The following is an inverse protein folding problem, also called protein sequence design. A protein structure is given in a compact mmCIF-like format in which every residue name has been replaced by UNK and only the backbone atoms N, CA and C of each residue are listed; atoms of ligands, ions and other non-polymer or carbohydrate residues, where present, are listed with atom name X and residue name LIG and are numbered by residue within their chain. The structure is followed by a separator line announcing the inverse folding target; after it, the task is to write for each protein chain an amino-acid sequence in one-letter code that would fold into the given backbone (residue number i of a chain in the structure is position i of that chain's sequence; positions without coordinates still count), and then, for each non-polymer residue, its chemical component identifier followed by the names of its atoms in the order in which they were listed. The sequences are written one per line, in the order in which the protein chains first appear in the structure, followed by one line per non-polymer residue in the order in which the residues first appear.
data_IF_225543510081
#
_entry.id   IF_225543510081
#
_cell.length_a   1.000
_cell.length_b   1.000
_cell.length_c   1.000
_cell.angle_alpha   90.00
_cell.angle_beta   90.00
_cell.angle_gamma   90.00
#
_symmetry.space_group_name_H-M   'P 1'
#
loop_
_entity.id
_entity.type
_entity.pdbx_description
1 polymer ?
#
# COMPACT_ATOMS: atom_id res chain seq x y z
N UNK A 1 45.25 -38.18 40.83
CA UNK A 1 45.06 -39.57 40.45
C UNK A 1 43.61 -38.89 40.23
N UNK A 2 42.69 -38.80 39.09
CA UNK A 2 42.38 -39.57 37.74
C UNK A 2 40.97 -38.71 37.51
N UNK A 3 40.55 -38.48 36.42
CA UNK A 3 40.74 -39.04 34.96
C UNK A 3 39.85 -37.93 34.17
N UNK A 4 40.39 -38.03 32.72
CA UNK A 4 39.34 -37.70 31.87
C UNK A 4 38.24 -37.66 31.36
N UNK A 5 37.62 -36.87 31.14
CA UNK A 5 35.90 -37.24 30.82
C UNK A 5 35.72 -36.51 29.05
N UNK A 6 36.45 -36.72 27.98
CA UNK A 6 36.52 -36.01 26.97
C UNK A 6 34.61 -36.88 26.38
N UNK A 7 34.01 -35.46 26.27
CA UNK A 7 32.88 -35.66 25.51
C UNK A 7 32.71 -35.00 23.97
N UNK A 8 33.11 -35.95 22.93
CA UNK A 8 33.13 -36.00 21.32
C UNK A 8 31.97 -34.88 21.28
N UNK A 9 32.03 -33.96 20.65
CA UNK A 9 31.16 -33.23 20.00
C UNK A 9 30.73 -34.42 18.93
N UNK A 10 29.64 -34.54 18.41
CA UNK A 10 28.98 -35.14 17.04
C UNK A 10 28.42 -33.92 16.44
N UNK A 11 29.20 -34.11 15.26
CA UNK A 11 29.04 -32.80 14.72
C UNK A 11 28.09 -33.41 13.53
N UNK A 12 26.52 -33.42 13.71
CA UNK A 12 25.84 -33.42 12.61
C UNK A 12 25.37 -32.91 11.06
N UNK A 13 25.87 -33.49 10.30
CA UNK A 13 26.22 -33.04 8.97
C UNK A 13 24.38 -32.91 8.53
N UNK A 14 23.91 -32.15 8.10
CA UNK A 14 22.67 -31.73 8.14
C UNK A 14 22.62 -31.51 6.09
N UNK A 15 22.80 -32.76 5.48
CA UNK A 15 22.65 -32.59 3.74
C UNK A 15 21.13 -32.22 3.60
N UNK A 16 20.84 -31.17 3.20
CA UNK A 16 19.79 -30.42 2.71
C UNK A 16 19.40 -30.94 1.22
N UNK A 17 18.54 -31.91 0.93
CA UNK A 17 18.65 -32.13 -0.46
C UNK A 17 18.02 -30.80 -0.90
N UNK A 18 18.24 -30.20 -1.99
CA UNK A 18 17.79 -29.11 -2.63
C UNK A 18 17.08 -29.98 -4.15
N UNK A 19 16.23 -30.07 -3.65
CA UNK A 19 14.86 -30.31 -5.00
C UNK A 19 14.28 -28.87 -5.20
N UNK A 20 15.20 -28.71 -6.65
CA UNK A 20 14.98 -27.57 -7.32
C UNK A 20 13.57 -27.74 -8.41
N UNK A 21 12.61 -27.64 -7.79
CA UNK A 21 11.09 -27.25 -8.48
C UNK A 21 11.29 -26.30 -9.43
N UNK A 22 11.87 -26.17 -10.89
CA UNK A 22 12.30 -25.53 -11.54
C UNK A 22 10.65 -24.81 -12.07
N UNK A 23 10.80 -23.69 -11.80
CA UNK A 23 9.49 -23.02 -12.30
C UNK A 23 9.74 -21.98 -13.61
N UNK A 24 8.84 -22.49 -14.84
CA UNK A 24 9.03 -22.78 -16.42
C UNK A 24 8.73 -21.24 -16.48
N UNK A 25 8.22 -20.51 -15.60
CA UNK A 25 8.45 -19.07 -16.12
C UNK A 25 9.28 -18.12 -16.19
N UNK A 26 10.32 -18.22 -17.19
CA UNK A 26 11.03 -16.65 -17.30
C UNK A 26 10.91 -15.50 -17.48
N UNK A 27 11.47 -14.54 -16.87
CA UNK A 27 11.17 -13.02 -16.99
C UNK A 27 11.11 -12.40 -18.87
N UNK A 28 11.25 -13.52 -19.69
CA UNK A 28 11.55 -13.45 -20.90
C UNK A 28 9.88 -13.58 -21.62
N UNK A 29 9.38 -14.55 -20.45
CA UNK A 29 7.56 -14.53 -21.14
C UNK A 29 6.39 -13.75 -20.72
N UNK A 30 7.19 -12.87 -19.93
CA UNK A 30 6.20 -12.17 -18.86
C UNK A 30 6.37 -10.64 -20.25
N UNK A 31 7.51 -10.08 -21.03
CA UNK A 31 7.64 -8.89 -22.24
C UNK A 31 6.84 -9.78 -23.48
N UNK A 32 7.05 -10.68 -23.65
CA UNK A 32 6.29 -11.09 -24.72
C UNK A 32 4.71 -11.40 -24.70
N UNK A 33 4.50 -10.92 -23.46
CA UNK A 33 2.62 -11.23 -23.48
C UNK A 33 2.16 -9.37 -23.74
N UNK A 34 3.05 -8.59 -23.11
CA UNK A 34 2.45 -7.25 -23.52
C UNK A 34 3.06 -6.43 -24.26
N UNK A 35 3.90 -7.17 -25.44
CA UNK A 35 3.91 -6.82 -26.96
C UNK A 35 2.95 -6.98 -27.65
N UNK A 36 2.09 -7.92 -28.10
CA UNK A 36 1.10 -8.61 -28.24
C UNK A 36 -0.68 -7.73 -28.85
N UNK A 37 -0.73 -6.79 -27.78
CA UNK A 37 -2.00 -6.19 -28.06
C UNK A 37 -2.04 -4.86 -28.82
N UNK A 38 -0.60 -4.65 -29.40
CA UNK A 38 -0.65 -3.06 -30.15
C UNK A 38 -0.81 -3.27 -31.60
N UNK A 39 -1.49 -3.83 -32.12
CA UNK A 39 -1.06 -4.26 -33.78
C UNK A 39 -2.46 -5.20 -34.17
N UNK A 40 -3.64 -4.69 -34.14
CA UNK A 40 -4.72 -4.65 -34.84
C UNK A 40 -5.32 -3.39 -34.83
N UNK A 41 -5.08 -2.52 -35.88
CA UNK A 41 -5.48 -1.01 -36.72
C UNK A 41 -4.42 -0.88 -37.25
N UNK A 42 -4.53 -1.45 -39.07
CA UNK A 42 -4.52 -0.65 -40.19
C UNK A 42 -5.25 -1.75 -41.40
N UNK A 43 -5.82 -1.44 -42.08
CA UNK A 43 -6.15 -1.78 -43.24
C UNK A 43 -7.32 -1.87 -43.68
N UNK A 44 -8.56 -0.62 -43.50
CA UNK A 44 -9.17 -1.13 -44.98
C UNK A 44 -9.74 0.19 -45.52
N UNK A 45 -8.78 0.48 -46.87
CA UNK A 45 -9.28 1.29 -47.72
C UNK A 45 -10.19 1.10 -48.63
N UNK A 46 -10.57 1.52 -48.69
CA UNK A 46 -12.09 2.11 -50.36
C UNK A 46 -13.10 1.20 -50.44
N UNK A 47 -14.52 2.03 -50.71
CA UNK A 47 -15.44 1.85 -51.64
C UNK A 47 -16.34 2.69 -51.76
N UNK A 48 -16.24 3.55 -52.49
CA UNK A 48 -16.68 4.39 -52.82
C UNK A 48 -19.03 4.49 -53.67
N UNK A 49 -19.75 4.79 -52.66
CA UNK A 49 -20.92 4.78 -53.32
C UNK A 49 -21.37 6.25 -53.35
N UNK A 50 -21.88 6.75 -54.43
CA UNK A 50 -22.65 8.16 -54.47
C UNK A 50 -24.36 7.76 -54.54
N UNK A 51 -25.24 7.87 -53.85
CA UNK A 51 -26.20 8.20 -54.23
C UNK A 51 -27.61 9.29 -53.21
N UNK A 52 -27.22 10.24 -53.50
CA UNK A 52 -28.87 10.74 -53.58
C UNK A 52 -29.56 11.15 -52.34
N UNK A 53 -29.78 12.57 -52.40
CA UNK A 53 -30.24 13.16 -51.50
C UNK A 53 -32.04 12.53 -51.74
N UNK A 54 -32.60 12.24 -50.29
CA UNK A 54 -33.87 12.86 -49.81
C UNK A 54 -33.91 13.95 -48.50
N UNK A 55 -34.25 15.13 -48.79
CA UNK A 55 -34.54 16.02 -48.47
C UNK A 55 -36.13 15.63 -47.12
N UNK A 56 -36.10 15.24 -45.97
CA UNK A 56 -36.67 14.78 -44.81
C UNK A 56 -37.12 15.52 -44.10
N UNK A 57 -37.69 16.69 -44.14
CA UNK A 57 -37.95 17.76 -42.47
C UNK A 57 -38.23 16.69 -41.56
N UNK A 58 -37.43 16.36 -40.77
CA UNK A 58 -37.62 16.05 -39.58
C UNK A 58 -38.39 17.37 -38.19
N UNK A 59 -39.15 17.23 -37.63
CA UNK A 59 -39.37 18.15 -36.68
C UNK A 59 -38.35 18.42 -35.49
N UNK A 60 -37.67 19.09 -35.18
CA UNK A 60 -36.75 19.76 -34.22
C UNK A 60 -37.29 18.99 -32.86
N UNK A 61 -37.09 17.67 -32.46
CA UNK A 61 -37.06 17.69 -31.01
C UNK A 61 -36.01 18.16 -30.15
N UNK A 62 -37.06 18.70 -29.57
CA UNK A 62 -36.02 19.54 -28.80
C UNK A 62 -34.73 19.05 -28.13
N UNK A 63 -33.60 19.96 -28.11
CA UNK A 63 -32.17 19.58 -27.33
C UNK A 63 -33.07 19.81 -25.69
N UNK A 64 -33.39 18.85 -25.63
CA UNK A 64 -33.05 18.57 -23.80
C UNK A 64 -32.00 18.48 -23.71
N UNK A 65 -31.46 19.72 -22.88
CA UNK A 65 -30.14 19.80 -22.17
C UNK A 65 -30.10 18.17 -21.69
N UNK A 66 -29.51 17.05 -21.78
CA UNK A 66 -28.81 16.33 -20.80
C UNK A 66 -28.10 16.76 -19.77
N UNK A 67 -28.14 17.23 -18.76
CA UNK A 67 -27.41 17.64 -17.93
C UNK A 67 -26.77 16.17 -17.95
N UNK A 68 -25.21 16.62 -18.17
CA UNK A 68 -24.54 15.64 -18.28
C UNK A 68 -24.30 15.70 -16.35
N UNK A 69 -24.90 14.39 -16.02
CA UNK A 69 -24.85 14.05 -14.60
C UNK A 69 -23.05 14.36 -14.38
N UNK A 70 -23.12 15.46 -13.81
CA UNK A 70 -21.36 15.94 -13.22
C UNK A 70 -21.13 14.41 -12.92
N UNK A 71 -20.20 13.42 -12.84
CA UNK A 71 -20.06 12.77 -12.04
C UNK A 71 -19.43 13.63 -10.62
N UNK A 72 -19.96 13.46 -9.60
CA UNK A 72 -19.43 13.79 -8.43
C UNK A 72 -18.21 13.77 -8.42
N UNK A 73 -17.46 14.60 -9.00
CA UNK A 73 -16.06 14.71 -8.92
C UNK A 73 -15.43 13.60 -8.02
N UNK A 74 -14.85 12.76 -7.78
CA UNK A 74 -14.12 11.98 -6.93
C UNK A 74 -13.10 13.03 -5.85
N UNK A 75 -13.34 12.60 -4.83
CA UNK A 75 -12.61 13.61 -4.11
C UNK A 75 -11.03 13.68 -4.30
N UNK A 76 -10.92 15.03 -4.32
CA UNK A 76 -9.02 14.71 -5.37
C UNK A 76 -8.33 14.48 -4.25
N UNK A 77 -8.33 14.39 -2.72
CA UNK A 77 -7.54 13.97 -2.03
C UNK A 77 -7.39 11.80 -2.00
N UNK A 78 -8.27 11.66 -2.67
CA UNK A 78 -8.35 9.85 -2.27
C UNK A 78 -7.43 9.45 -3.54
N UNK A 79 -7.65 10.55 -4.67
CA UNK A 79 -7.19 9.87 -6.06
C UNK A 79 -5.27 10.25 -5.60
N UNK A 80 -4.66 11.34 -5.15
CA UNK A 80 -3.50 11.81 -4.60
C UNK A 80 -3.04 10.71 -3.23
N UNK A 81 -3.78 10.25 -2.73
CA UNK A 81 -3.15 9.26 -1.86
C UNK A 81 -3.29 8.24 -1.97
N UNK A 82 -3.82 7.65 -3.63
CA UNK A 82 -3.75 6.35 -4.10
C UNK A 82 -2.59 6.50 -4.86
N UNK A 83 -1.89 7.60 -5.22
CA UNK A 83 -0.84 7.71 -5.85
C UNK A 83 0.19 7.55 -4.56
N UNK A 84 0.03 8.49 -3.95
CA UNK A 84 1.53 7.92 -2.41
C UNK A 84 1.11 6.75 -2.11
N UNK A 85 0.09 6.06 -2.06
CA UNK A 85 -0.34 4.23 -1.83
C UNK A 85 0.93 3.71 -2.90
N UNK A 86 0.51 3.51 -4.04
CA UNK A 86 1.55 3.35 -5.35
C UNK A 86 3.20 3.48 -5.01
N UNK A 87 3.60 4.76 -4.78
CA UNK A 87 5.04 5.43 -4.63
C UNK A 87 5.57 4.53 -3.31
N UNK A 88 4.57 4.36 -2.44
CA UNK A 88 4.73 3.91 -0.79
C UNK A 88 5.05 2.08 -0.76
N UNK A 89 3.95 1.67 -1.79
CA UNK A 89 4.80 -0.09 -2.08
C UNK A 89 5.98 -0.31 -3.08
N UNK A 90 6.12 1.07 -3.77
CA UNK A 90 7.34 1.12 -4.83
C UNK A 90 8.75 1.51 -3.68
N UNK A 91 8.48 1.22 -2.35
CA UNK A 91 9.75 2.37 -1.11
C UNK A 91 10.20 3.46 -1.90
N UNK A 92 9.33 4.16 -2.72
CA UNK A 92 9.32 5.44 -3.25
C UNK A 92 9.13 6.73 -2.10
N UNK A 93 10.03 6.35 -0.71
CA UNK A 93 9.45 7.54 0.10
C UNK A 93 9.27 9.21 0.10
N UNK A 94 10.42 9.19 -0.34
CA UNK A 94 10.13 10.70 -0.35
C UNK A 94 8.52 11.22 -1.26
N UNK A 95 8.58 10.32 -2.36
CA UNK A 95 7.50 10.91 -3.26
C UNK A 95 6.18 10.52 -3.24
N UNK A 96 6.54 9.53 -2.04
CA UNK A 96 5.31 9.03 -1.07
C UNK A 96 4.46 10.04 -0.55
N UNK A 97 5.59 10.70 0.65
CA UNK A 97 5.68 11.25 1.54
C UNK A 97 4.67 12.72 1.06
N UNK A 98 5.84 13.64 -0.58
CA UNK A 98 4.93 14.14 -0.82
C UNK A 98 2.98 14.46 -1.56
N UNK A 99 3.15 13.00 -1.86
CA UNK A 99 1.61 12.86 -2.13
C UNK A 99 0.94 12.87 -0.95
N UNK A 100 1.10 12.41 0.45
CA UNK A 100 0.32 12.06 1.73
C UNK A 100 0.32 13.12 2.26
N UNK A 101 1.34 14.63 1.72
CA UNK A 101 1.12 15.56 2.21
C UNK A 101 0.31 16.37 1.74
N UNK A 102 0.10 16.10 0.16
CA UNK A 102 -0.70 17.02 -0.65
C UNK A 102 -2.17 16.06 -0.23
N UNK A 103 -2.62 15.03 -0.20
CA UNK A 103 -3.67 14.49 0.81
C UNK A 103 -4.50 14.62 1.75
N UNK A 104 -3.68 14.85 2.49
CA UNK A 104 -4.09 15.53 4.09
C UNK A 104 -4.36 17.52 3.98
N UNK A 105 -3.37 18.29 3.11
CA UNK A 105 -3.66 19.22 2.43
C UNK A 105 -5.26 19.37 1.93
N UNK A 106 -5.42 18.49 0.92
CA UNK A 106 -6.81 18.76 0.43
C UNK A 106 -7.95 18.18 1.58
N UNK A 107 -7.21 17.33 2.40
CA UNK A 107 -8.45 16.77 3.34
C UNK A 107 -8.16 16.09 4.80
N UNK A 108 -8.15 17.23 5.68
CA UNK A 108 -7.46 17.55 7.27
C UNK A 108 -7.75 16.03 7.59
N UNK A 109 -8.70 15.86 7.60
CA UNK A 109 -9.26 14.40 8.29
C UNK A 109 -9.37 12.96 7.79
N UNK A 110 -8.45 13.19 6.73
CA UNK A 110 -7.86 11.95 6.35
C UNK A 110 -7.28 10.82 6.70
N UNK A 111 -7.93 9.98 7.84
CA UNK A 111 -7.32 9.75 8.65
C UNK A 111 -6.18 8.29 8.51
N UNK A 112 -6.93 7.58 6.91
CA UNK A 112 -5.94 6.72 6.61
C UNK A 112 -4.44 8.01 5.92
N UNK A 113 -4.72 8.95 5.01
CA UNK A 113 -3.50 9.60 4.60
C UNK A 113 -2.71 9.88 5.91
N UNK A 114 -3.01 10.39 6.90
CA UNK A 114 -1.81 10.29 8.14
C UNK A 114 -1.42 9.52 8.46
N UNK A 115 -2.31 8.24 9.00
CA UNK A 115 -1.95 6.93 9.02
C UNK A 115 -0.24 6.68 8.03
N UNK A 116 -0.21 6.47 6.57
CA UNK A 116 0.22 6.62 5.90
C UNK A 116 1.53 7.42 5.46
N UNK A 117 1.54 8.72 5.82
CA UNK A 117 2.21 9.42 6.00
C UNK A 117 2.98 9.47 7.29
N UNK A 118 2.67 8.88 8.38
CA UNK A 118 3.47 8.56 9.65
C UNK A 118 4.17 7.16 9.49
N UNK A 119 3.88 6.40 8.96
CA UNK A 119 4.41 5.57 7.79
C UNK A 119 5.86 5.92 7.38
N UNK A 120 5.40 6.44 6.32
CA UNK A 120 6.59 6.87 5.29
C UNK A 120 7.46 7.84 5.83
N UNK A 121 6.96 8.85 6.67
CA UNK A 121 8.18 9.60 7.61
C UNK A 121 9.12 8.41 8.50
N UNK A 122 8.28 7.14 9.07
CA UNK A 122 8.97 6.29 9.52
C UNK A 122 10.20 5.56 8.98
N UNK A 123 10.19 5.14 7.55
CA UNK A 123 10.72 4.87 6.86
C UNK A 123 11.66 5.43 6.42
N UNK A 124 12.08 6.77 6.74
CA UNK A 124 12.85 7.57 6.02
C UNK A 124 14.26 8.21 7.19
N UNK A 125 13.76 7.30 8.40
CA UNK A 125 14.78 7.28 9.78
C UNK A 125 14.30 7.99 10.77
N UNK A 126 15.26 8.14 11.64
CA UNK A 126 15.00 8.19 13.12
C UNK A 126 14.77 10.32 13.21
N UNK A 127 15.70 10.72 12.66
CA UNK A 127 15.42 11.67 11.99
C UNK A 127 13.35 12.56 12.14
N UNK A 128 13.28 11.56 11.56
CA UNK A 128 11.48 12.08 11.08
C UNK A 128 10.35 11.17 12.26
N UNK A 129 11.18 10.75 13.33
CA UNK A 129 10.44 9.92 14.46
C UNK A 129 9.25 10.85 14.91
N UNK A 130 9.71 11.97 15.01
CA UNK A 130 8.47 12.87 15.66
C UNK A 130 7.58 13.25 15.11
N UNK A 131 7.73 13.32 13.95
CA UNK A 131 6.67 14.15 13.26
C UNK A 131 5.87 12.88 12.42
N UNK A 132 6.24 11.60 12.62
CA UNK A 132 5.57 10.77 12.32
C UNK A 132 4.78 9.92 13.71
N UNK A 133 5.21 10.57 14.26
CA UNK A 133 4.36 9.82 15.95
C UNK A 133 3.06 11.16 15.69
N UNK A 134 3.35 12.42 15.39
CA UNK A 134 2.36 13.59 15.30
C UNK A 134 1.08 12.98 14.24
N UNK A 135 0.93 12.27 13.31
CA UNK A 135 0.33 11.73 12.29
C UNK A 135 -0.32 10.59 12.55
N UNK A 136 0.27 9.61 13.46
CA UNK A 136 -0.22 8.42 13.74
C UNK A 136 -1.39 9.09 15.09
N UNK A 137 -0.78 9.80 15.70
CA UNK A 137 -1.79 10.37 16.83
C UNK A 137 -2.90 11.14 15.90
N UNK A 138 -2.67 11.79 15.37
CA UNK A 138 -4.05 12.51 14.02
C UNK A 138 -4.51 11.35 14.03
N UNK A 139 -4.28 10.29 13.06
CA UNK A 139 -4.85 9.25 12.40
C UNK A 139 -5.96 8.68 13.72
N UNK A 140 -5.46 8.51 14.78
CA UNK A 140 -5.91 7.84 15.94
C UNK A 140 -7.22 8.71 16.57
N UNK A 141 -6.99 9.96 16.27
CA UNK A 141 -8.01 11.06 17.21
C UNK A 141 -9.35 10.94 15.94
N UNK A 142 -9.00 10.63 14.67
CA UNK A 142 -10.01 10.88 13.25
C UNK A 142 -10.15 9.77 13.88
N UNK A 143 -9.68 8.79 14.04
CA UNK A 143 -10.74 7.29 13.99
C UNK A 143 -9.90 6.28 14.74
N UNK A 144 -10.59 6.27 15.86
CA UNK A 144 -10.28 5.13 17.02
C UNK A 144 -10.38 3.70 16.82
N UNK A 145 -11.08 3.23 15.82
CA UNK A 145 -10.73 2.14 15.01
C UNK A 145 -9.94 1.74 14.24
N UNK A 146 -8.76 2.80 13.94
CA UNK A 146 -7.87 2.33 12.80
C UNK A 146 -6.84 1.58 13.72
N UNK A 147 -6.59 0.42 13.12
CA UNK A 147 -5.46 -0.65 14.17
C UNK A 147 -4.29 -0.65 13.28
N UNK A 148 -4.58 -0.71 12.24
CA UNK A 148 -2.96 0.26 11.58
C UNK A 148 -2.65 0.90 11.98
N UNK A 149 -3.05 1.96 12.38
CA UNK A 149 -2.78 3.06 13.31
C UNK A 149 -1.61 3.08 14.83
N UNK A 150 -2.60 2.15 15.07
CA UNK A 150 -1.78 1.70 16.49
C UNK A 150 -0.63 0.88 16.18
N UNK A 151 -1.09 -0.26 15.08
CA UNK A 151 0.50 -0.93 14.74
C UNK A 151 1.49 -0.01 14.92
N UNK A 152 1.59 0.83 13.80
CA UNK A 152 3.16 1.60 13.22
C UNK A 152 3.12 2.40 14.91
N UNK A 153 2.05 2.72 15.25
CA UNK A 153 2.80 4.08 16.05
C UNK A 153 3.56 2.94 17.59
N UNK A 154 2.63 1.58 17.65
CA UNK A 154 3.31 0.77 18.55
C UNK A 154 4.98 0.19 18.43
N UNK A 155 5.27 0.14 16.24
CA UNK A 155 6.37 0.37 16.15
C UNK A 155 7.51 0.75 16.31
N UNK A 156 6.82 2.49 16.12
CA UNK A 156 7.36 3.51 16.51
C UNK A 156 8.14 3.58 17.87
N UNK A 157 7.22 3.22 18.24
CA UNK A 157 7.15 3.20 19.78
C UNK A 157 8.45 2.33 20.06
N UNK A 158 8.78 1.39 19.76
CA UNK A 158 9.53 0.03 19.81
C UNK A 158 11.20 0.36 19.41
N UNK A 159 10.83 0.99 18.32
CA UNK A 159 12.16 1.86 17.70
C UNK A 159 12.54 2.63 18.42
N UNK A 160 11.88 3.65 19.14
CA UNK A 160 12.16 5.00 20.17
C UNK A 160 12.50 4.63 21.81
N UNK A 161 12.51 3.31 21.97
CA UNK A 161 12.78 2.21 22.97
C UNK A 161 11.52 2.52 24.31
N UNK A 162 10.61 3.32 23.80
CA UNK A 162 9.32 3.96 24.34
C UNK A 162 8.31 2.47 24.61
N UNK A 163 8.90 1.79 25.49
CA UNK A 163 8.03 0.11 25.82
C UNK A 163 6.88 0.42 26.67
N UNK A 164 6.45 1.10 27.29
CA UNK A 164 5.26 1.47 27.76
C UNK A 164 4.40 1.93 27.21
N UNK A 165 4.59 2.51 26.26
CA UNK A 165 4.09 3.54 25.31
C UNK A 165 3.06 2.23 23.91
N UNK A 166 4.49 1.66 23.65
CA UNK A 166 4.32 0.10 22.82
C UNK A 166 3.12 -0.52 23.22
N UNK A 167 3.32 -0.79 24.77
CA UNK A 167 2.68 -1.56 25.30
C UNK A 167 0.86 -1.02 25.36
N UNK A 168 0.87 0.41 25.08
CA UNK A 168 -0.55 0.72 25.14
C UNK A 168 -0.72 0.28 23.95
N UNK A 169 -0.30 0.86 22.67
CA UNK A 169 -1.06 0.49 21.74
C UNK A 169 -1.17 -1.19 21.60
N UNK A 170 -0.13 -2.31 21.92
CA UNK A 170 -0.77 -3.31 22.15
C UNK A 170 -1.93 -3.72 22.53
N UNK A 171 -2.23 -2.98 23.99
CA UNK A 171 -3.65 -3.67 24.19
C UNK A 171 -4.59 -2.93 23.80
N UNK A 172 -4.42 -1.94 23.30
CA UNK A 172 -5.58 -1.08 21.75
C UNK A 172 -5.83 -2.67 20.62
N UNK A 173 -4.57 -2.54 20.29
CA UNK A 173 -5.01 -4.17 18.89
C UNK A 173 -5.71 -4.80 19.04
N UNK A 174 -5.26 -5.93 20.66
CA UNK A 174 -5.95 -6.86 21.48
C UNK A 174 -7.35 -6.71 21.34
N UNK A 175 -7.92 -5.49 21.23
CA UNK A 175 -9.53 -5.24 21.12
C UNK A 175 -9.94 -5.06 19.79
N UNK A 176 -8.93 -4.20 18.82
CA UNK A 176 -9.27 -3.83 17.89
C UNK A 176 -9.14 -4.86 16.47
N UNK A 177 -7.69 -5.79 16.62
CA UNK A 177 -7.40 -6.46 15.50
C UNK A 177 -6.41 -7.59 16.10
N UNK A 178 -6.25 -8.42 16.82
CA UNK A 178 -5.92 -9.32 17.45
C UNK A 178 -4.96 -10.23 16.58
N UNK A 179 -4.90 -9.71 15.20
CA UNK A 179 -3.73 -10.38 14.74
C UNK A 179 -2.40 -9.54 14.85
N UNK A 180 -2.85 -7.91 14.17
CA UNK A 180 -1.86 -7.07 14.25
C UNK A 180 -1.18 -7.09 15.72
N UNK A 181 -1.92 -7.71 16.73
CA UNK A 181 -1.66 -7.27 17.92
C UNK A 181 -0.13 -8.22 18.15
N UNK A 182 -0.71 -10.07 17.73
CA UNK A 182 0.29 -10.76 17.72
C UNK A 182 1.89 -10.18 16.65
N UNK A 183 1.59 -9.39 15.96
CA UNK A 183 2.30 -8.95 14.89
C UNK A 183 3.44 -7.88 15.77
N UNK A 184 2.55 -6.83 16.57
CA UNK A 184 3.48 -6.14 17.33
C UNK A 184 4.27 -6.77 18.22
N UNK A 185 3.60 -7.76 18.70
CA UNK A 185 4.16 -8.43 20.15
C UNK A 185 5.26 -8.91 19.44
N UNK A 186 5.32 -9.84 18.43
CA UNK A 186 6.51 -10.17 18.03
C UNK A 186 7.88 -9.06 17.41
N UNK A 187 7.25 -8.03 17.11
CA UNK A 187 8.24 -6.84 16.96
C UNK A 187 8.70 -5.68 18.25
N UNK A 188 7.76 -6.27 19.05
CA UNK A 188 8.25 -5.49 20.40
C UNK A 188 9.82 -6.58 21.19
N UNK A 189 9.64 -7.97 21.04
CA UNK A 189 10.54 -9.08 21.75
C UNK A 189 11.38 -9.05 20.48
N UNK A 190 11.24 -9.19 18.76
CA UNK A 190 12.49 -9.33 18.43
C UNK A 190 13.44 -7.97 17.33
N UNK A 191 12.66 -6.36 17.65
CA UNK A 191 13.00 -5.61 17.31
C UNK A 191 13.14 -5.48 16.11
N UNK A 192 12.44 -6.56 15.10
CA UNK A 192 12.41 -6.22 14.07
C UNK A 192 11.40 -6.63 13.24
N UNK A 193 10.86 -5.49 12.32
CA UNK A 193 9.97 -5.57 11.59
C UNK A 193 10.29 -6.61 10.19
N UNK A 194 8.92 -7.18 9.77
CA UNK A 194 9.17 -8.01 8.70
C UNK A 194 8.59 -6.93 7.78
N UNK A 195 9.48 -7.36 6.78
CA UNK A 195 8.91 -6.00 5.14
C UNK A 195 7.52 -5.99 4.86
N UNK A 196 7.24 -7.11 5.21
CA UNK A 196 5.63 -7.16 5.06
C UNK A 196 4.45 -5.93 5.37
N UNK A 197 4.23 -5.30 4.36
CA UNK A 197 3.41 -4.07 4.36
C UNK A 197 1.91 -4.75 5.93
N UNK A 198 1.79 -4.48 7.11
CA UNK A 198 0.91 -5.23 8.16
C UNK A 198 -0.60 -4.02 7.97
N UNK A 199 -1.32 -4.43 6.50
CA UNK A 199 -2.40 -3.64 6.75
C UNK A 199 -2.49 -2.68 6.11
N UNK A 200 -1.63 -2.11 5.29
CA UNK A 200 -1.49 -0.94 5.14
C UNK A 200 -2.66 -0.42 4.10
N UNK A 201 -3.13 0.86 5.03
CA UNK A 201 -5.15 1.47 4.14
C UNK A 201 -4.55 1.15 2.80
N UNK A 202 -4.75 0.04 1.72
CA UNK A 202 -4.58 0.06 0.67
C UNK A 202 -5.52 0.91 0.06
N UNK A 203 -5.64 1.15 -1.34
CA UNK A 203 -6.35 1.86 -2.00
C UNK A 203 -7.73 2.03 -1.89
N UNK A 204 -8.36 3.24 -1.89
CA UNK A 204 -9.48 3.60 -1.81
C UNK A 204 -9.86 3.31 -3.02
N UNK A 205 -11.10 2.47 -2.95
CA UNK A 205 -11.92 2.22 -4.29
C UNK A 205 -12.69 3.78 -4.05
N UNK A 206 -12.79 4.63 -5.18
CA UNK A 206 -13.77 5.61 -5.56
C UNK A 206 -15.27 5.58 -5.97
#
# INVERSE_FOLDING_TARGET
MGENGDRRFRRFKLTYHTSATENPFTKSDLMKSIFNHSAVLAASRCIGFVAVMALAALPAVGAGSAKQAVRKDSDPSITIYNQGVELMLAKRFPEAQAKFEQAVKENPRFAEAHNNLGYTLRKQGAANYQKSLEHYNTAIELKPKLAEAYMYRGVLYTQMGRKSDAQADLAALQKLNPQLAKDLAEVMKTGKEEDEVYGLSTKIRQ
#
